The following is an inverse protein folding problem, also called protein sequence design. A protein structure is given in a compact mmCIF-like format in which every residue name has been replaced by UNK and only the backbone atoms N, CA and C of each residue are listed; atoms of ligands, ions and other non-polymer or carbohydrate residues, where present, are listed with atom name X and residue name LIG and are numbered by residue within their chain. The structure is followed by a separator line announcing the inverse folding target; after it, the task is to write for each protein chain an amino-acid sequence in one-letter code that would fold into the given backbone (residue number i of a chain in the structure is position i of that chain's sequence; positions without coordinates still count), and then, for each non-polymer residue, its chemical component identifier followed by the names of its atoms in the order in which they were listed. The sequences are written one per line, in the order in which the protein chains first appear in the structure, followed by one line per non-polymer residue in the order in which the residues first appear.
data_IF_274627250437
#
_entry.id   IF_274627250437
#
_cell.length_a   1.000
_cell.length_b   1.000
_cell.length_c   1.000
_cell.angle_alpha   90.00
_cell.angle_beta   90.00
_cell.angle_gamma   90.00
#
_symmetry.space_group_name_H-M   'P 1'
#
loop_
_entity.id
_entity.type
_entity.pdbx_description
1 polymer ?
#
# COMPACT_ATOMS: atom_id res chain seq x y z
N UNK A 1 42.34 17.65 -28.36
CA UNK A 1 41.24 16.77 -28.81
C UNK A 1 40.58 15.18 -28.28
N UNK A 2 41.60 14.38 -28.02
CA UNK A 2 41.49 13.36 -27.27
C UNK A 2 41.01 13.25 -26.13
N UNK A 3 41.10 14.06 -25.06
CA UNK A 3 40.32 14.32 -23.73
C UNK A 3 38.58 14.59 -24.22
N UNK A 4 38.59 15.85 -25.16
CA UNK A 4 36.58 16.08 -25.44
C UNK A 4 36.25 14.68 -25.80
N UNK A 5 36.75 13.95 -26.68
CA UNK A 5 36.33 12.94 -27.38
C UNK A 5 35.96 11.71 -26.37
N UNK A 6 36.94 11.39 -24.74
CA UNK A 6 36.80 10.75 -23.63
C UNK A 6 35.92 11.20 -22.61
N UNK A 7 35.69 12.38 -22.81
CA UNK A 7 34.79 13.08 -21.56
C UNK A 7 33.18 12.92 -22.07
N UNK A 8 33.18 12.87 -23.61
CA UNK A 8 31.80 13.16 -23.97
C UNK A 8 31.46 11.46 -24.73
N UNK A 9 32.46 10.55 -24.28
CA UNK A 9 32.14 9.37 -24.46
C UNK A 9 31.79 8.80 -22.77
N UNK A 10 32.14 9.01 -21.66
CA UNK A 10 31.68 8.89 -20.27
C UNK A 10 30.60 9.34 -20.11
N UNK A 11 29.87 11.07 -20.54
CA UNK A 11 28.78 11.23 -20.14
C UNK A 11 27.63 10.32 -21.14
N UNK A 12 27.70 9.70 -22.46
CA UNK A 12 27.25 9.40 -23.08
C UNK A 12 26.99 7.66 -22.44
N UNK A 13 27.59 7.10 -21.60
CA UNK A 13 27.68 5.90 -21.40
C UNK A 13 26.69 6.20 -19.65
N UNK A 14 26.83 7.16 -18.88
CA UNK A 14 25.88 7.37 -17.67
C UNK A 14 24.49 7.96 -18.06
N UNK A 15 24.50 8.32 -19.07
CA UNK A 15 22.81 8.68 -19.56
C UNK A 15 22.30 6.95 -19.56
N UNK A 16 22.98 6.28 -20.41
CA UNK A 16 22.59 4.96 -20.95
C UNK A 16 22.26 4.24 -19.84
N UNK A 17 22.90 4.45 -19.15
CA UNK A 17 22.61 3.16 -17.76
C UNK A 17 21.50 4.02 -16.43
N UNK A 18 21.61 5.34 -16.71
CA UNK A 18 20.37 5.83 -16.27
C UNK A 18 19.57 5.70 -16.80
N UNK A 19 18.61 5.64 -18.05
CA UNK A 19 17.78 5.32 -18.90
C UNK A 19 17.55 3.72 -18.80
N UNK A 20 18.80 2.92 -18.53
CA UNK A 20 18.07 1.47 -18.54
C UNK A 20 17.39 1.03 -16.80
N UNK A 21 17.48 2.01 -16.10
CA UNK A 21 16.68 2.30 -14.56
C UNK A 21 15.60 2.59 -14.65
N UNK A 22 15.45 3.70 -16.26
CA UNK A 22 13.92 4.01 -15.92
C UNK A 22 12.56 2.79 -16.54
N UNK A 23 13.23 2.34 -17.15
CA UNK A 23 12.13 1.40 -17.82
C UNK A 23 11.83 0.27 -16.49
N UNK A 24 12.44 0.99 -15.48
CA UNK A 24 12.05 -0.99 -14.81
C UNK A 24 11.27 -0.96 -13.20
N UNK A 25 10.84 0.62 -13.16
CA UNK A 25 9.91 0.94 -12.44
C UNK A 25 8.50 1.43 -12.50
N UNK A 26 7.87 0.98 -13.60
CA UNK A 26 6.77 1.85 -14.02
C UNK A 26 5.96 0.29 -13.82
N UNK A 27 5.80 -0.49 -13.08
CA UNK A 27 5.17 -1.77 -12.93
C UNK A 27 3.54 -1.80 -13.03
N UNK A 28 3.19 -0.97 -13.80
CA UNK A 28 2.18 -0.79 -14.16
C UNK A 28 1.25 -2.15 -15.37
N UNK A 29 0.91 -2.97 -14.42
CA UNK A 29 -0.07 -4.26 -15.11
C UNK A 29 -1.72 -4.01 -15.52
N UNK A 30 -1.92 -3.10 -16.94
CA UNK A 30 -3.22 -2.47 -17.01
C UNK A 30 -4.66 -3.84 -17.38
N UNK A 31 -3.66 -4.78 -17.69
CA UNK A 31 -4.68 -6.31 -17.33
C UNK A 31 -5.30 -6.39 -16.16
N UNK A 32 -4.93 -5.72 -15.24
CA UNK A 32 -5.44 -6.10 -13.80
C UNK A 32 -7.00 -5.04 -13.17
N UNK A 33 -7.00 -4.17 -14.10
CA UNK A 33 -7.99 -3.22 -14.46
C UNK A 33 -9.43 -3.63 -14.54
N UNK A 34 -9.60 -4.92 -14.63
CA UNK A 34 -10.58 -5.84 -15.51
C UNK A 34 -11.79 -6.11 -14.21
N UNK A 35 -12.37 -4.72 -14.59
CA UNK A 35 -13.35 -3.81 -13.50
C UNK A 35 -15.02 -5.46 -14.13
N UNK A 36 -14.95 -6.24 -14.73
CA UNK A 36 -15.88 -7.37 -14.97
C UNK A 36 -15.87 -8.31 -14.53
N UNK A 37 -14.54 -8.51 -13.43
CA UNK A 37 -14.97 -9.49 -12.62
C UNK A 37 -15.13 -9.22 -11.07
N UNK A 38 -15.32 -7.87 -11.02
CA UNK A 38 -16.13 -7.00 -9.76
C UNK A 38 -17.73 -7.36 -9.74
N UNK A 39 -18.32 -7.88 -11.12
CA UNK A 39 -19.64 -7.68 -11.48
C UNK A 39 -20.33 -9.04 -10.74
N UNK A 40 -19.59 -9.97 -10.37
CA UNK A 40 -19.96 -11.38 -9.43
C UNK A 40 -19.62 -11.35 -7.89
N UNK A 41 -19.27 -10.07 -7.87
CA UNK A 41 -18.96 -9.58 -6.04
C UNK A 41 -19.68 -8.40 -6.25
N UNK A 42 -20.80 -8.02 -6.58
CA UNK A 42 -21.59 -6.79 -5.96
C UNK A 42 -21.45 -6.31 -4.47
N UNK A 43 -20.46 -5.56 -4.30
CA UNK A 43 -20.31 -4.82 -3.06
C UNK A 43 -21.59 -3.64 -2.67
N UNK A 44 -22.51 -4.62 -2.34
CA UNK A 44 -23.41 -3.35 -1.88
C UNK A 44 -23.02 -2.65 -0.76
N UNK A 45 -22.79 -1.52 -0.52
CA UNK A 45 -22.31 -0.61 0.75
C UNK A 45 -24.06 -0.90 1.69
N UNK A 46 -23.42 -0.64 2.48
CA UNK A 46 -24.52 -1.01 3.86
C UNK A 46 -23.78 0.54 5.28
N UNK A 47 -24.83 0.54 5.63
CA UNK A 47 -24.56 1.60 6.65
C UNK A 47 -24.18 1.08 7.38
N UNK A 48 -22.73 1.78 7.90
CA UNK A 48 -22.37 1.23 9.83
C UNK A 48 -21.43 2.85 10.10
N UNK A 49 -21.76 2.92 11.51
CA UNK A 49 -21.15 4.02 12.05
C UNK A 49 -19.38 3.54 12.75
N UNK A 50 -18.85 4.53 12.26
CA UNK A 50 -17.57 4.67 12.83
C UNK A 50 -17.27 5.98 14.29
N UNK A 51 -16.13 5.24 14.82
CA UNK A 51 -15.89 6.11 15.62
C UNK A 51 -14.22 6.25 16.16
N UNK A 52 -13.84 7.05 16.36
CA UNK A 52 -12.09 7.05 16.66
C UNK A 52 -11.77 7.11 18.18
N UNK A 53 -10.49 6.73 18.68
CA UNK A 53 -9.89 6.37 19.95
C UNK A 53 -8.58 6.79 19.80
N UNK A 54 -7.37 7.44 20.88
CA UNK A 54 -6.26 6.98 21.23
C UNK A 54 -6.25 8.68 20.17
N UNK A 55 -4.40 9.16 19.83
CA UNK A 55 -4.88 10.22 19.25
C UNK A 55 -4.45 10.45 18.14
N UNK A 56 -5.01 11.56 17.42
CA UNK A 56 -5.28 12.01 16.54
C UNK A 56 -5.14 11.89 15.04
N UNK A 57 -3.43 11.39 15.22
CA UNK A 57 -2.58 11.00 14.14
C UNK A 57 -1.73 9.34 14.71
N UNK A 58 -2.80 8.66 15.39
CA UNK A 58 -2.58 7.49 16.26
C UNK A 58 -2.96 6.26 15.82
N UNK A 59 -2.44 5.36 15.76
CA UNK A 59 -3.00 3.84 15.51
C UNK A 59 -4.30 3.57 16.40
N UNK A 60 -4.81 4.28 17.45
CA UNK A 60 -5.62 3.82 18.70
C UNK A 60 -4.67 3.45 20.07
N UNK A 61 -4.80 1.70 19.71
CA UNK A 61 -4.16 1.79 21.13
C UNK A 61 -3.11 0.55 20.58
N UNK A 62 -1.79 0.75 21.51
CA UNK A 62 -1.04 -0.21 21.23
C UNK A 62 -0.85 -1.85 21.53
N UNK A 63 -2.32 -1.79 21.84
CA UNK A 63 -2.89 -3.57 22.14
C UNK A 63 -4.23 -3.67 21.48
N UNK A 64 -4.10 -4.57 20.54
CA UNK A 64 -5.38 -4.48 19.97
C UNK A 64 -5.77 -6.13 19.84
N UNK A 65 -6.80 -7.09 20.11
CA UNK A 65 -6.90 -8.32 20.07
C UNK A 65 -6.57 -8.62 18.82
N UNK A 66 -6.11 -8.58 18.21
CA UNK A 66 -5.63 -9.10 17.08
C UNK A 66 -4.16 -9.43 17.40
N UNK A 67 -3.40 -9.00 18.20
CA UNK A 67 -1.82 -9.27 18.85
C UNK A 67 -1.38 -8.51 18.36
N UNK A 68 -0.99 -7.37 17.03
CA UNK A 68 -0.70 -6.53 16.30
C UNK A 68 0.22 -5.73 17.32
N UNK A 69 0.13 -5.52 17.85
CA UNK A 69 0.52 -4.67 18.91
C UNK A 69 1.15 -3.57 18.28
N UNK A 70 2.42 -2.62 18.66
CA UNK A 70 2.41 -1.64 18.29
C UNK A 70 3.35 -1.58 16.50
N UNK A 71 2.88 -2.78 15.81
CA UNK A 71 3.43 -2.66 14.76
C UNK A 71 2.45 -2.18 13.83
N UNK A 72 1.35 -1.71 14.60
CA UNK A 72 0.03 -1.26 13.49
C UNK A 72 0.45 0.22 13.33
N UNK A 73 1.66 0.76 13.83
CA UNK A 73 2.12 2.18 13.65
C UNK A 73 3.19 1.99 12.26
N UNK A 74 3.51 0.74 11.80
CA UNK A 74 4.33 0.63 11.17
C UNK A 74 3.87 0.14 9.87
N UNK A 75 5.06 0.62 8.59
CA UNK A 75 4.44 -0.09 7.45
C UNK A 75 4.44 -1.42 7.23
N UNK A 76 3.37 -1.78 6.81
CA UNK A 76 2.91 -1.85 5.28
C UNK A 76 1.17 -1.15 6.47
N UNK A 77 1.00 -1.28 7.89
CA UNK A 77 -0.14 -0.69 8.57
C UNK A 77 -0.47 0.71 8.93
N UNK A 78 0.89 1.41 8.74
CA UNK A 78 0.87 2.86 8.94
C UNK A 78 -0.14 3.24 9.87
N UNK A 79 -1.06 3.12 10.53
CA UNK A 79 -2.10 3.41 11.37
C UNK A 79 -3.20 3.40 10.58
N UNK A 80 -3.64 2.73 9.55
CA UNK A 80 -4.50 2.54 8.83
C UNK A 80 -4.63 0.94 8.85
N UNK A 81 -5.80 1.16 10.61
CA UNK A 81 -6.14 -0.01 11.39
C UNK A 81 -7.98 0.38 11.40
N UNK A 82 -8.35 -0.61 11.77
CA UNK A 82 -9.78 -0.23 12.77
C UNK A 82 -10.07 -1.33 13.68
N UNK A 83 -11.37 -0.95 14.42
CA UNK A 83 -11.59 -1.93 16.06
C UNK A 83 -12.91 -1.68 15.44
N UNK A 84 -13.54 -3.52 15.39
CA UNK A 84 -14.39 -3.49 14.65
C UNK A 84 -16.15 -4.19 15.72
N UNK A 85 -16.75 -4.41 15.67
CA UNK A 85 -17.92 -4.69 16.56
C UNK A 85 -17.39 -6.74 15.93
N UNK A 86 -18.13 -7.43 17.98
CA UNK A 86 -17.84 -8.55 17.41
C UNK A 86 -18.33 -9.35 16.56
N UNK A 87 -19.42 -8.96 16.18
CA UNK A 87 -20.35 -9.09 14.74
C UNK A 87 -19.33 -9.46 13.35
N UNK A 88 -18.65 -8.04 13.29
CA UNK A 88 -17.36 -8.53 11.92
C UNK A 88 -16.19 -9.49 12.68
N UNK A 89 -15.50 -8.43 13.54
CA UNK A 89 -14.54 -9.43 14.31
C UNK A 89 -14.58 -10.94 13.99
N UNK A 90 -15.18 -11.69 14.53
CA UNK A 90 -15.37 -13.43 14.05
C UNK A 90 -14.47 -13.75 15.25
N UNK A 91 -14.26 -13.63 16.30
CA UNK A 91 -13.14 -14.43 16.91
C UNK A 91 -11.75 -13.99 16.32
N UNK A 92 -11.21 -13.18 15.30
CA UNK A 92 -9.81 -13.07 14.83
C UNK A 92 -9.90 -13.67 13.62
N UNK A 93 -10.97 -14.58 12.92
CA UNK A 93 -10.75 -15.54 11.40
C UNK A 93 -11.14 -14.66 11.02
N UNK A 94 -11.54 -13.58 10.16
CA UNK A 94 -11.78 -12.33 9.67
C UNK A 94 -11.50 -11.45 9.73
N UNK A 95 -10.23 -10.75 9.07
CA UNK A 95 -9.41 -9.62 8.76
C UNK A 95 -9.68 -9.12 7.23
N UNK A 96 -11.44 -8.61 7.13
CA UNK A 96 -11.58 -8.01 5.75
C UNK A 96 -10.57 -6.89 5.75
N UNK A 97 -10.32 -7.03 4.87
CA UNK A 97 -9.18 -5.30 4.22
C UNK A 97 -10.38 -4.20 4.38
N UNK A 98 -10.26 -3.06 5.31
CA UNK A 98 -11.16 -1.95 4.60
C UNK A 98 -10.44 -1.60 3.51
N UNK A 99 -11.41 -1.88 2.48
CA UNK A 99 -11.56 -0.65 1.24
C UNK A 99 -12.51 0.42 1.54
#
# INVERSE_FOLDING_TARGET
MAALIKYSLVLALMVVMSCYKFEVCLGFNPKQLNMSALNGRTAHWSTAGATWYGSPDGAGSDGGSCGYGKLVSQSPFSSMITATSPSLYKSGKDVEPAI
#
